data_IF_298855698427
#
_entry.id   IF_298855698427
#
_cell.length_a   1.000
_cell.length_b   1.000
_cell.length_c   1.000
_cell.angle_alpha   90.00
_cell.angle_beta   90.00
_cell.angle_gamma   90.00
#
_symmetry.space_group_name_H-M   'P 1'
#
loop_
_entity.id
_entity.type
_entity.pdbx_description
1 polymer ?
#
# COMPACT_ATOMS: atom_id res chain seq x y z
N UNK A 1 26.83 9.49 -80.13
CA UNK A 1 26.49 11.36 -79.94
C UNK A 1 26.52 11.20 -78.62
N UNK A 2 26.89 11.84 -77.71
CA UNK A 2 26.89 12.64 -77.13
C UNK A 2 25.72 14.07 -76.39
N UNK A 3 25.04 13.60 -75.78
CA UNK A 3 24.20 15.06 -74.94
C UNK A 3 24.97 16.07 -74.36
N UNK A 4 25.09 17.20 -75.16
CA UNK A 4 26.08 18.29 -75.21
C UNK A 4 24.35 19.38 -73.68
N UNK A 5 25.05 19.71 -73.01
CA UNK A 5 24.20 20.30 -71.91
C UNK A 5 24.19 22.16 -72.64
N UNK A 6 23.18 22.47 -72.56
CA UNK A 6 23.08 24.20 -73.14
C UNK A 6 22.89 25.21 -71.77
N UNK A 7 23.20 24.81 -70.85
CA UNK A 7 22.93 25.60 -69.81
C UNK A 7 24.79 26.12 -68.95
N UNK A 8 24.43 27.15 -69.15
CA UNK A 8 25.50 28.10 -69.03
C UNK A 8 25.94 27.47 -67.47
N UNK A 9 26.70 27.03 -66.79
CA UNK A 9 27.33 26.39 -65.44
C UNK A 9 27.68 27.01 -64.76
N UNK A 10 29.01 27.66 -65.64
CA UNK A 10 29.91 29.03 -64.59
C UNK A 10 29.17 30.15 -64.23
N UNK A 11 27.73 31.13 -65.58
CA UNK A 11 26.95 31.99 -65.02
C UNK A 11 26.14 31.61 -63.76
N UNK A 12 25.39 30.27 -63.70
CA UNK A 12 24.56 29.83 -63.18
C UNK A 12 24.92 29.65 -61.59
N UNK A 13 26.57 28.50 -61.60
CA UNK A 13 27.40 28.39 -60.11
C UNK A 13 27.21 29.62 -59.76
N UNK A 14 28.19 31.06 -60.56
CA UNK A 14 28.62 32.12 -59.60
C UNK A 14 26.81 33.00 -58.94
N UNK A 15 25.48 32.64 -59.85
CA UNK A 15 24.72 33.36 -59.28
C UNK A 15 24.31 33.19 -58.16
N UNK A 16 24.08 31.21 -57.99
CA UNK A 16 23.58 30.75 -57.16
C UNK A 16 24.64 30.62 -55.93
N UNK A 17 25.81 30.98 -56.08
CA UNK A 17 26.68 31.39 -54.82
C UNK A 17 26.79 32.84 -54.06
N UNK A 18 26.00 33.85 -55.10
CA UNK A 18 25.50 35.82 -54.91
C UNK A 18 24.53 35.02 -54.00
N UNK A 19 23.16 34.80 -54.84
CA UNK A 19 22.56 34.41 -53.61
C UNK A 19 22.26 33.41 -52.73
N UNK A 20 22.91 33.28 -52.24
CA UNK A 20 23.34 31.80 -51.16
C UNK A 20 23.20 32.75 -50.25
N UNK A 21 22.49 32.48 -49.07
CA UNK A 21 22.32 32.81 -48.16
C UNK A 21 23.76 32.36 -46.87
N UNK A 22 24.24 32.90 -46.14
CA UNK A 22 25.41 32.60 -45.28
C UNK A 22 25.15 31.49 -44.38
N UNK A 23 25.92 30.68 -44.22
CA UNK A 23 25.37 29.29 -43.22
C UNK A 23 25.15 30.07 -42.02
N UNK A 24 24.65 29.41 -41.16
CA UNK A 24 23.94 29.94 -39.80
C UNK A 24 25.34 29.43 -39.39
N UNK A 25 26.32 30.31 -38.90
CA UNK A 25 27.32 29.93 -37.12
C UNK A 25 26.85 29.26 -36.48
N UNK A 26 27.34 28.12 -35.87
CA UNK A 26 26.75 27.49 -35.20
C UNK A 26 26.19 28.36 -33.86
N UNK A 27 25.03 28.50 -33.66
CA UNK A 27 24.12 29.08 -32.68
C UNK A 27 24.65 29.15 -31.27
N UNK A 28 24.78 30.79 -30.86
CA UNK A 28 25.00 30.75 -29.51
C UNK A 28 24.20 29.92 -28.52
N UNK A 29 24.81 29.36 -27.35
CA UNK A 29 24.36 28.80 -26.41
C UNK A 29 23.09 28.82 -26.36
N UNK A 30 21.85 28.34 -25.93
CA UNK A 30 20.27 28.42 -25.77
C UNK A 30 20.64 28.96 -24.43
N UNK A 31 20.10 30.56 -24.18
CA UNK A 31 19.95 31.15 -22.47
C UNK A 31 18.29 30.16 -21.92
N UNK A 32 18.82 29.50 -21.13
CA UNK A 32 17.62 28.65 -20.23
C UNK A 32 16.75 30.04 -19.48
N UNK A 33 17.85 30.93 -19.10
CA UNK A 33 16.97 32.15 -18.35
C UNK A 33 15.78 32.94 -19.11
N UNK A 34 16.10 32.99 -20.26
CA UNK A 34 15.08 33.24 -21.46
C UNK A 34 13.74 32.42 -22.20
N UNK A 35 13.50 31.15 -21.25
CA UNK A 35 12.66 30.61 -21.78
C UNK A 35 11.57 31.38 -21.25
N UNK A 36 10.45 30.86 -22.79
CA UNK A 36 8.90 31.85 -22.45
C UNK A 36 8.46 31.40 -20.91
N UNK A 37 8.04 30.30 -20.34
CA UNK A 37 7.68 29.96 -19.42
C UNK A 37 8.85 30.00 -17.92
N UNK A 38 9.68 30.57 -17.48
CA UNK A 38 10.56 30.83 -16.93
C UNK A 38 9.96 31.47 -15.93
N UNK A 39 9.62 30.95 -14.16
CA UNK A 39 9.12 30.98 -13.32
C UNK A 39 7.64 30.92 -13.24
N UNK A 40 7.00 30.44 -14.64
CA UNK A 40 5.77 29.95 -14.17
C UNK A 40 5.44 28.83 -14.16
N UNK A 41 4.11 28.25 -13.52
CA UNK A 41 4.29 27.23 -13.17
C UNK A 41 3.36 26.80 -14.04
N UNK A 42 3.96 24.98 -15.16
CA UNK A 42 3.14 24.18 -16.00
C UNK A 42 1.93 24.19 -15.67
N UNK A 43 1.14 24.03 -17.38
CA UNK A 43 -0.46 23.39 -16.65
C UNK A 43 -0.85 22.48 -15.86
N UNK A 44 0.30 21.33 -16.57
CA UNK A 44 -0.14 19.83 -16.38
C UNK A 44 0.01 19.57 -14.87
N UNK A 45 0.67 20.36 -14.22
CA UNK A 45 0.81 20.50 -12.70
C UNK A 45 -0.40 21.33 -11.77
N UNK A 46 -0.86 22.29 -12.29
CA UNK A 46 -2.36 22.55 -12.08
C UNK A 46 -3.27 21.05 -12.41
N UNK A 47 -3.57 20.54 -13.14
CA UNK A 47 -4.28 19.08 -13.40
C UNK A 47 -4.19 18.07 -12.48
N UNK A 48 -2.70 17.80 -11.83
CA UNK A 48 -2.35 16.82 -11.27
C UNK A 48 -2.85 17.26 -9.68
N UNK A 49 -2.83 18.58 -9.30
CA UNK A 49 -3.20 19.33 -8.01
C UNK A 49 -4.78 19.03 -8.07
N UNK A 50 -5.49 19.53 -8.61
CA UNK A 50 -6.57 19.14 -8.96
C UNK A 50 -7.15 18.22 -8.91
N UNK A 51 -6.92 16.54 -9.79
CA UNK A 51 -7.04 15.02 -9.53
C UNK A 51 -6.64 15.03 -7.91
N UNK A 52 -5.83 15.35 -7.45
CA UNK A 52 -5.24 14.63 -6.09
C UNK A 52 -6.22 15.21 -5.03
N UNK A 53 -6.64 16.63 -5.36
CA UNK A 53 -7.52 16.93 -4.45
C UNK A 53 -9.01 16.16 -4.60
N UNK A 54 -9.90 16.16 -5.84
CA UNK A 54 -11.22 15.24 -5.61
C UNK A 54 -10.75 14.15 -5.32
N UNK A 55 -9.46 13.28 -5.67
CA UNK A 55 -9.28 12.34 -4.73
C UNK A 55 -9.69 11.78 -3.44
N UNK A 56 -8.82 12.94 -3.03
CA UNK A 56 -8.57 13.21 -1.69
C UNK A 56 -10.08 13.48 -0.52
N UNK A 57 -10.97 14.06 -1.46
CA UNK A 57 -12.05 14.77 -1.11
C UNK A 57 -12.88 13.11 -1.20
N UNK A 58 -12.93 12.56 -2.41
CA UNK A 58 -13.70 11.47 -2.86
C UNK A 58 -13.16 10.14 -1.69
N UNK A 59 -12.16 10.03 -1.32
CA UNK A 59 -11.53 9.21 -0.07
C UNK A 59 -12.48 9.82 1.49
N UNK A 60 -12.08 10.84 1.15
CA UNK A 60 -12.79 11.57 2.74
C UNK A 60 -14.49 11.20 2.51
N UNK A 61 -15.16 11.32 1.37
CA UNK A 61 -16.29 10.78 1.40
C UNK A 61 -16.61 9.61 2.27
N UNK A 62 -15.95 8.92 1.61
CA UNK A 62 -16.29 7.26 1.39
C UNK A 62 -16.00 6.60 2.89
N UNK A 63 -14.47 7.96 3.91
CA UNK A 63 -14.68 7.48 4.73
C UNK A 63 -15.73 7.70 5.89
N UNK A 64 -16.19 9.20 5.61
CA UNK A 64 -17.54 9.91 6.21
C UNK A 64 -18.88 8.61 6.34
N UNK A 65 -18.91 8.54 4.53
CA UNK A 65 -20.04 7.21 4.56
C UNK A 65 -19.92 6.24 5.28
N UNK A 66 -18.95 5.53 5.48
CA UNK A 66 -18.47 4.43 6.50
C UNK A 66 -18.64 4.52 8.05
N UNK A 67 -18.45 5.81 8.16
CA UNK A 67 -18.47 6.58 9.76
C UNK A 67 -19.98 6.77 9.86
N UNK A 68 -20.87 6.77 8.90
CA UNK A 68 -22.35 7.09 9.09
C UNK A 68 -23.30 6.13 8.47
N UNK A 69 -23.01 5.10 8.22
CA UNK A 69 -24.08 3.68 7.64
C UNK A 69 -22.87 2.53 7.97
N UNK A 70 -23.46 1.71 8.92
CA UNK A 70 -23.27 0.42 8.82
C UNK A 70 -23.50 -0.20 7.96
N UNK A 71 -23.15 -0.58 7.14
CA UNK A 71 -23.36 -1.15 5.43
C UNK A 71 -23.13 -2.70 5.98
N UNK A 72 -24.06 -3.76 6.15
CA UNK A 72 -23.53 -4.70 6.44
C UNK A 72 -23.03 -6.03 5.79
N UNK A 73 -21.55 -5.58 5.91
CA UNK A 73 -20.91 -6.55 4.79
C UNK A 73 -19.37 -6.25 4.72
N UNK A 74 -19.38 -5.21 5.45
CA UNK A 74 -17.84 -4.60 5.06
C UNK A 74 -17.23 -4.73 6.11
N UNK A 75 -16.65 -5.81 6.72
CA UNK A 75 -15.97 -6.07 8.30
C UNK A 75 -15.19 -5.12 8.66
N UNK A 76 -15.45 -3.89 9.40
CA UNK A 76 -14.30 -3.22 10.42
C UNK A 76 -13.36 -3.56 10.37
N UNK A 77 -11.80 -3.44 9.66
CA UNK A 77 -10.87 -3.98 9.63
C UNK A 77 -10.45 -2.53 10.37
N UNK A 78 -10.01 -3.01 11.72
CA UNK A 78 -9.51 -2.20 13.12
C UNK A 78 -8.13 -2.50 13.24
N UNK A 79 -7.19 -1.96 13.85
CA UNK A 79 -6.10 -2.24 14.48
C UNK A 79 -6.30 -2.30 15.92
N UNK A 80 -6.35 -3.03 16.68
CA UNK A 80 -6.29 -3.14 17.79
C UNK A 80 -5.55 -2.23 18.58
N UNK A 81 -6.08 -1.46 19.52
CA UNK A 81 -5.40 -0.92 20.33
C UNK A 81 -4.39 -1.70 21.59
N UNK A 82 -3.30 -0.93 22.00
CA UNK A 82 -2.89 -1.53 22.97
C UNK A 82 -2.86 -2.00 23.68
N UNK A 83 -4.22 -1.14 24.80
CA UNK A 83 -4.62 -1.07 26.24
C UNK A 83 -5.55 -2.24 25.87
N UNK A 84 -6.58 -2.81 25.19
CA UNK A 84 -7.31 -4.00 24.61
C UNK A 84 -6.75 -4.86 24.44
N UNK A 85 -5.30 -5.14 23.91
CA UNK A 85 -4.94 -6.05 23.41
C UNK A 85 -4.48 -6.50 24.64
N UNK A 86 -3.61 -5.81 25.53
CA UNK A 86 -3.26 -6.66 27.21
C UNK A 86 -4.40 -6.67 27.75
N UNK A 87 -5.33 -5.78 27.71
CA UNK A 87 -6.44 -6.55 28.49
C UNK A 87 -7.13 -8.07 28.24
N UNK A 88 -7.23 -8.72 27.46
CA UNK A 88 -7.20 -9.63 26.18
C UNK A 88 -6.25 -10.61 26.61
N UNK A 89 -4.97 -10.36 26.46
CA UNK A 89 -4.12 -11.07 26.90
C UNK A 89 -3.90 -11.70 28.15
N UNK A 90 -4.32 -10.42 29.20
CA UNK A 90 -4.44 -10.77 30.88
C UNK A 90 -5.26 -11.81 30.97
N UNK A 91 -6.60 -11.26 30.42
CA UNK A 91 -8.34 -11.97 30.19
C UNK A 91 -7.63 -13.67 29.86
N UNK A 92 -6.80 -13.92 28.94
CA UNK A 92 -6.54 -15.08 28.40
C UNK A 92 -5.62 -16.05 29.39
N UNK A 93 -4.50 -15.58 29.32
CA UNK A 93 -3.69 -15.54 30.70
C UNK A 93 -4.59 -16.37 31.87
N UNK A 94 -5.31 -15.45 32.51
CA UNK A 94 -6.11 -16.08 33.48
C UNK A 94 -6.83 -17.17 33.57
N UNK A 95 -7.71 -17.23 32.30
CA UNK A 95 -7.93 -17.89 31.82
C UNK A 95 -7.51 -19.81 31.78
N UNK A 96 -6.57 -19.50 31.37
CA UNK A 96 -5.05 -20.65 31.45
C UNK A 96 -4.91 -21.06 33.08
N UNK A 97 -4.53 -20.14 33.26
CA UNK A 97 -4.37 -20.31 35.00
C UNK A 97 -5.82 -21.04 35.69
N UNK A 98 -6.81 -20.47 35.66
CA UNK A 98 -7.79 -21.67 36.17
C UNK A 98 -7.88 -23.33 35.78
N UNK A 99 -8.15 -22.93 34.13
CA UNK A 99 -8.22 -24.17 33.67
C UNK A 99 -7.07 -25.38 33.51
N UNK A 100 -5.70 -24.63 33.78
CA UNK A 100 -4.50 -25.70 34.07
C UNK A 100 -4.61 -26.02 35.79
N UNK A 101 -5.09 -25.14 36.72
CA UNK A 101 -5.62 -25.74 37.78
C UNK A 101 -6.54 -27.02 37.90
N UNK A 102 -7.50 -26.84 37.24
CA UNK A 102 -8.22 -28.02 37.18
C UNK A 102 -7.73 -28.72 36.62
N UNK A 103 -7.34 -29.07 35.37
CA UNK A 103 -6.14 -30.10 34.62
C UNK A 103 -5.16 -30.51 35.58
N UNK A 104 -4.41 -30.19 36.64
CA UNK A 104 -3.38 -30.68 37.28
C UNK A 104 -4.04 -31.48 38.96
N UNK A 105 -5.37 -30.62 39.02
CA UNK A 105 -6.17 -31.59 40.03
C UNK A 105 -6.70 -32.64 39.61
N UNK A 106 -6.49 -32.87 37.92
CA UNK A 106 -7.21 -33.96 37.44
C UNK A 106 -5.91 -35.28 37.04
N UNK A 107 -4.68 -34.71 37.01
CA UNK A 107 -3.42 -35.59 36.59
C UNK A 107 -3.01 -36.18 37.71
N UNK A 108 -3.27 -36.47 38.66
CA UNK A 108 -2.95 -37.34 39.67
C UNK A 108 -3.37 -38.83 39.51
N UNK A 109 -4.73 -39.29 38.70
CA UNK A 109 -5.36 -39.63 38.62
C UNK A 109 -4.47 -40.54 36.93
N UNK A 110 -3.54 -41.82 37.92
CA UNK A 110 -2.91 -42.12 37.04
C UNK A 110 -3.89 -43.26 35.88
N UNK A 111 -4.67 -44.01 36.44
CA UNK A 111 -5.50 -45.15 35.38
C UNK A 111 -6.55 -44.49 34.80
N UNK A 112 -6.58 -43.87 33.84
CA UNK A 112 -7.83 -43.73 32.92
C UNK A 112 -8.75 -44.62 32.61
N UNK A 113 -9.16 -45.80 33.15
CA UNK A 113 -9.81 -46.77 32.56
C UNK A 113 -11.50 -47.15 32.62
N UNK A 114 -11.78 -46.00 32.56
CA UNK A 114 -12.97 -45.37 31.84
C UNK A 114 -12.92 -44.38 30.26
N UNK A 115 -13.84 -44.19 29.65
CA UNK A 115 -14.08 -43.76 28.59
C UNK A 115 -14.15 -42.19 28.73
N UNK A 116 -14.95 -41.68 29.84
CA UNK A 116 -15.07 -40.30 30.68
C UNK A 116 -14.26 -39.98 31.26
N UNK A 117 -13.29 -40.50 31.91
CA UNK A 117 -11.80 -40.11 31.99
C UNK A 117 -11.25 -39.95 31.20
N UNK A 118 -10.60 -40.83 30.39
CA UNK A 118 -9.72 -40.34 28.78
C UNK A 118 -9.95 -38.94 27.94
N UNK A 119 -12.01 -39.19 27.64
CA UNK A 119 -12.52 -37.60 27.48
C UNK A 119 -12.12 -36.28 27.97
N UNK A 120 -12.33 -36.58 29.25
CA UNK A 120 -12.35 -35.19 30.37
C UNK A 120 -10.89 -34.86 30.03
N UNK A 121 -10.01 -35.77 29.97
CA UNK A 121 -8.67 -35.22 29.74
C UNK A 121 -8.07 -34.30 28.41
N UNK A 122 -8.45 -35.25 27.52
CA UNK A 122 -8.72 -34.99 26.09
C UNK A 122 -9.27 -33.35 26.13
N UNK A 123 -10.52 -33.33 26.59
CA UNK A 123 -11.51 -31.86 26.49
C UNK A 123 -10.53 -30.99 27.19
N UNK A 124 -9.43 -30.70 28.06
CA UNK A 124 -8.83 -30.23 29.02
C UNK A 124 -7.44 -29.61 28.05
N UNK A 125 -6.93 -30.95 27.52
CA UNK A 125 -5.72 -31.00 26.68
C UNK A 125 -6.34 -29.74 25.56
N UNK A 126 -7.38 -30.06 24.71
CA UNK A 126 -7.92 -29.46 23.77
C UNK A 126 -8.18 -27.77 24.21
N UNK A 127 -8.92 -27.60 25.46
CA UNK A 127 -9.07 -26.23 25.24
C UNK A 127 -7.56 -25.44 25.75
N UNK A 128 -6.50 -26.02 26.73
CA UNK A 128 -5.10 -25.74 26.67
C UNK A 128 -4.09 -25.37 25.57
N UNK A 129 -4.65 -26.27 24.77
CA UNK A 129 -4.29 -25.93 23.58
C UNK A 129 -4.22 -24.72 22.56
N UNK A 130 -5.48 -24.83 22.80
CA UNK A 130 -6.39 -23.64 21.85
C UNK A 130 -6.30 -22.37 22.62
N UNK A 131 -6.54 -22.13 24.25
CA UNK A 131 -5.59 -20.99 24.63
C UNK A 131 -4.68 -20.36 24.43
N UNK A 132 -3.44 -21.60 24.64
CA UNK A 132 -1.91 -21.06 24.42
C UNK A 132 -1.80 -20.72 22.34
N UNK A 133 -2.55 -20.84 21.86
CA UNK A 133 -2.82 -20.57 20.10
C UNK A 133 -3.33 -19.09 20.22
N UNK A 134 -4.46 -19.05 20.97
CA UNK A 134 -4.99 -17.38 21.01
C UNK A 134 -3.56 -16.30 22.02
N UNK A 135 -2.94 -16.99 23.02
CA UNK A 135 -1.96 -16.27 23.35
C UNK A 135 -0.83 -15.78 22.55
N UNK A 136 -0.34 -16.60 21.49
CA UNK A 136 0.86 -16.67 20.76
C UNK A 136 0.33 -15.44 19.92
N UNK A 137 -1.02 -15.83 19.34
CA UNK A 137 -1.76 -14.41 18.64
C UNK A 137 -1.58 -13.04 19.34
N UNK A 138 -2.41 -13.21 20.57
CA UNK A 138 -2.45 -11.72 21.28
C UNK A 138 -1.07 -11.42 21.74
N UNK A 139 -0.02 -11.69 21.36
CA UNK A 139 1.40 -11.28 22.03
C UNK A 139 1.97 -10.81 20.90
N UNK A 140 1.87 -10.60 19.43
CA UNK A 140 2.15 -9.95 18.48
C UNK A 140 2.28 -8.73 18.64
N UNK A 141 3.06 -7.70 18.03
CA UNK A 141 3.04 -6.11 18.17
C UNK A 141 1.49 -5.92 17.61
N UNK A 142 1.20 -5.78 16.70
CA UNK A 142 0.10 -5.53 15.91
C UNK A 142 -0.97 -6.73 15.33
N UNK A 143 -2.40 -6.53 15.53
CA UNK A 143 -3.13 -7.50 15.73
C UNK A 143 -4.38 -6.62 14.99
N UNK A 144 -4.84 -6.91 14.33
CA UNK A 144 -5.92 -6.29 13.39
C UNK A 144 -7.05 -7.17 13.45
N UNK A 145 -8.34 -6.88 13.64
CA UNK A 145 -9.60 -7.19 14.04
C UNK A 145 -10.57 -6.83 12.66
N UNK A 146 -11.28 -7.73 12.40
CA UNK A 146 -12.58 -7.94 11.80
C UNK A 146 -13.47 -8.03 12.83
N UNK A 147 -14.47 -6.85 12.34
CA UNK A 147 -15.64 -7.20 12.88
C UNK A 147 -16.55 -7.51 11.57
N UNK A 148 -16.80 -9.01 12.17
CA UNK A 148 -17.81 -10.12 11.60
C UNK A 148 -19.13 -9.81 11.92
#
# INVERSE_FOLDING_TARGET
MGIKSIRDHVTANAIDNILSRPKKNSGRLFDWMKKPNYGAVPEYLKEIKNRLQLEYAYVESLRKDNSMGSFPGLSEVRVMPDSERVALLNGLKKRWNTLNSEYQNTTHIVKLDTIGKARRKEHFEEQLAAIEKYISKASKRTIVVSSG
#
